data_IF_607574453693
#
_entry.id   IF_607574453693
#
_cell.length_a   1.000
_cell.length_b   1.000
_cell.length_c   1.000
_cell.angle_alpha   90.00
_cell.angle_beta   90.00
_cell.angle_gamma   90.00
#
_symmetry.space_group_name_H-M   'P 1'
#
loop_
_entity.id
_entity.type
_entity.pdbx_description
1 polymer ?
#
# COMPACT_ATOMS: atom_id res chain seq x y z
N UNK A 1 -31.29 -4.04 0.38
CA UNK A 1 -31.21 -2.64 0.93
C UNK A 1 -30.02 -2.01 0.36
N UNK A 2 -30.35 -1.43 -0.89
CA UNK A 2 -29.38 -0.13 -1.39
C UNK A 2 -29.77 0.94 -0.91
N UNK A 3 -28.23 1.55 -0.56
CA UNK A 3 -27.55 2.68 0.48
C UNK A 3 -27.28 3.63 -0.37
N UNK A 4 -27.20 4.60 0.65
CA UNK A 4 -26.97 6.07 -0.02
C UNK A 4 -27.62 6.39 -1.36
N UNK A 5 -26.66 7.16 -2.30
CA UNK A 5 -27.10 7.91 -3.58
C UNK A 5 -28.04 6.84 -4.53
N UNK A 6 -27.89 5.57 -4.88
CA UNK A 6 -28.57 4.60 -4.91
C UNK A 6 -30.26 4.76 -4.33
N UNK A 7 -30.50 5.01 -3.10
CA UNK A 7 -31.34 4.79 -2.77
C UNK A 7 -33.10 5.34 -3.44
N UNK A 8 -32.33 6.94 -3.67
CA UNK A 8 -33.39 7.68 -4.68
C UNK A 8 -33.51 7.31 -5.71
N UNK A 9 -32.94 6.65 -6.52
CA UNK A 9 -33.01 6.54 -7.98
C UNK A 9 -33.23 4.81 -8.43
N UNK A 10 -32.76 3.94 -7.25
CA UNK A 10 -33.36 2.32 -7.49
C UNK A 10 -34.36 2.35 -7.70
N UNK A 11 -36.01 2.84 -7.24
CA UNK A 11 -37.05 2.91 -7.73
C UNK A 11 -37.66 3.48 -9.38
N UNK A 12 -36.90 4.35 -9.86
CA UNK A 12 -37.30 5.03 -11.34
C UNK A 12 -37.09 3.68 -12.27
N UNK A 13 -38.39 3.62 -13.17
CA UNK A 13 -38.56 2.94 -14.00
C UNK A 13 -37.07 2.85 -14.85
N UNK A 14 -36.51 3.88 -14.99
CA UNK A 14 -35.67 4.44 -16.58
C UNK A 14 -34.17 3.94 -16.06
N UNK A 15 -33.87 3.38 -14.36
CA UNK A 15 -32.91 2.80 -14.06
C UNK A 15 -33.03 1.72 -13.70
N UNK A 16 -33.79 1.16 -13.64
CA UNK A 16 -34.32 -0.64 -13.09
C UNK A 16 -34.26 -1.51 -14.62
N UNK A 17 -35.00 -0.46 -15.60
CA UNK A 17 -34.90 -0.89 -16.59
C UNK A 17 -33.55 -1.08 -17.44
N UNK A 18 -33.12 -0.55 -16.97
CA UNK A 18 -32.09 0.00 -17.72
C UNK A 18 -30.15 -1.49 -17.76
N UNK A 19 -29.60 -1.62 -18.71
CA UNK A 19 -28.00 -2.00 -18.77
C UNK A 19 -27.57 -1.30 -17.46
N UNK A 20 -26.80 -1.58 -16.91
CA UNK A 20 -26.23 -1.04 -16.08
C UNK A 20 -24.57 -1.78 -15.74
N UNK A 21 -23.46 -0.81 -16.18
CA UNK A 21 -22.05 -1.37 -15.81
C UNK A 21 -21.40 -1.06 -14.56
N UNK A 22 -20.96 -1.56 -13.91
CA UNK A 22 -20.73 -1.09 -12.55
C UNK A 22 -18.61 -1.12 -12.80
N UNK A 23 -18.25 -0.15 -12.68
CA UNK A 23 -16.43 0.51 -12.52
C UNK A 23 -16.29 0.59 -11.12
N UNK A 24 -15.16 -0.04 -10.31
CA UNK A 24 -14.51 -0.08 -9.35
C UNK A 24 -13.52 0.56 -9.46
N UNK A 25 -13.18 1.24 -8.69
CA UNK A 25 -11.51 2.09 -8.64
C UNK A 25 -11.32 2.28 -7.21
N UNK A 26 -10.03 2.20 -6.60
CA UNK A 26 -9.12 2.38 -5.68
C UNK A 26 -9.34 3.67 -5.68
N UNK A 27 -9.96 4.53 -4.97
CA UNK A 27 -9.62 5.91 -4.55
C UNK A 27 -8.33 6.10 -3.38
N UNK A 28 -8.37 5.78 -2.70
CA UNK A 28 -7.35 6.09 -1.27
C UNK A 28 -6.48 4.95 -1.15
N UNK A 29 -5.27 4.56 -0.76
CA UNK A 29 -4.77 3.00 -0.57
C UNK A 29 -3.52 4.06 0.31
N UNK A 30 -3.61 2.71 1.49
CA UNK A 30 -2.29 2.68 2.74
C UNK A 30 -1.70 1.40 2.40
N UNK A 31 -0.47 1.36 2.50
CA UNK A 31 0.06 0.12 2.58
C UNK A 31 0.99 -0.34 3.95
N UNK A 32 0.95 -1.10 4.59
CA UNK A 32 2.19 -1.39 5.62
C UNK A 32 2.67 -2.51 5.63
N UNK A 33 4.16 -2.83 5.41
CA UNK A 33 4.67 -3.93 5.60
C UNK A 33 4.76 -4.16 7.39
N UNK A 34 4.40 -5.45 7.70
CA UNK A 34 4.26 -6.09 8.46
C UNK A 34 5.21 -6.30 9.61
N UNK A 35 6.54 -6.43 8.57
CA UNK A 35 7.86 -6.95 9.85
C UNK A 35 8.22 -5.34 10.01
N UNK A 36 7.37 -4.47 9.90
CA UNK A 36 7.78 -3.03 11.15
C UNK A 36 6.68 -2.88 12.18
N UNK A 37 5.64 -3.46 11.88
CA UNK A 37 4.83 -3.29 13.76
C UNK A 37 5.23 -5.00 14.35
N UNK A 38 5.93 -6.17 13.87
CA UNK A 38 6.26 -7.26 14.53
C UNK A 38 7.67 -6.99 15.27
N UNK A 39 8.63 -6.09 14.58
CA UNK A 39 9.62 -5.91 14.34
C UNK A 39 10.23 -4.52 14.53
N UNK A 40 9.93 -3.63 14.93
CA UNK A 40 10.31 -2.54 14.60
C UNK A 40 11.73 -1.74 14.90
N UNK A 41 12.18 -1.21 13.74
CA UNK A 41 13.96 -1.05 13.55
C UNK A 41 14.27 0.15 15.15
N UNK A 42 13.15 0.72 15.50
CA UNK A 42 13.61 1.51 17.01
C UNK A 42 12.18 1.61 17.76
N UNK A 43 11.82 1.75 18.86
CA UNK A 43 11.05 2.20 19.77
C UNK A 43 9.54 2.86 19.48
N UNK A 44 10.09 4.24 18.86
CA UNK A 44 9.04 5.31 17.84
C UNK A 44 8.67 4.62 16.63
N UNK A 45 9.09 4.06 15.78
CA UNK A 45 8.69 3.57 14.52
C UNK A 45 7.64 2.86 14.64
N UNK A 46 7.27 2.37 15.91
CA UNK A 46 5.39 2.28 15.87
C UNK A 46 4.28 3.30 16.07
N UNK A 47 5.24 3.90 16.77
CA UNK A 47 4.49 5.49 17.35
C UNK A 47 4.05 6.20 16.00
N UNK A 48 5.23 6.46 14.91
CA UNK A 48 5.24 7.00 13.81
C UNK A 48 4.24 6.12 12.76
N UNK A 49 4.50 4.88 12.66
CA UNK A 49 2.99 4.06 12.09
C UNK A 49 1.97 4.47 12.70
N UNK A 50 1.57 4.36 13.86
CA UNK A 50 -0.08 5.39 14.21
C UNK A 50 -0.18 6.23 13.55
N UNK A 51 0.63 7.18 13.96
CA UNK A 51 0.57 8.66 13.57
C UNK A 51 -0.09 8.49 12.06
N UNK A 52 1.32 7.82 11.27
CA UNK A 52 0.59 7.89 9.79
C UNK A 52 -0.89 7.62 9.42
N UNK A 53 -1.20 5.97 9.92
CA UNK A 53 -2.54 5.71 9.90
C UNK A 53 -3.57 6.41 10.39
N UNK A 54 -3.34 7.13 11.42
CA UNK A 54 -4.22 8.23 11.91
C UNK A 54 -4.63 9.39 11.12
N UNK A 55 -3.61 9.57 10.39
CA UNK A 55 -3.60 11.08 9.36
C UNK A 55 -4.45 10.84 8.24
N UNK A 56 -4.22 8.84 7.79
CA UNK A 56 -4.65 8.62 6.40
C UNK A 56 -6.15 8.42 7.00
N UNK A 57 -6.59 8.05 8.39
CA UNK A 57 -7.91 7.99 8.50
C UNK A 57 -8.72 9.22 8.43
N UNK A 58 -8.21 10.04 9.28
CA UNK A 58 -8.74 11.67 9.21
C UNK A 58 -8.88 12.22 8.08
N UNK A 59 -7.61 11.93 7.11
CA UNK A 59 -8.01 12.38 5.49
C UNK A 59 -9.57 11.86 4.44
N UNK A 60 -9.34 10.59 5.04
CA UNK A 60 -10.39 9.89 4.35
C UNK A 60 -12.07 10.40 5.09
N UNK A 61 -12.24 10.08 5.94
CA UNK A 61 -13.15 10.34 7.08
C UNK A 61 -13.30 11.83 6.62
N UNK A 62 -12.86 12.80 6.39
CA UNK A 62 -13.14 14.85 5.97
C UNK A 62 -13.74 14.63 4.48
N UNK A 63 -13.73 13.25 3.61
CA UNK A 63 -14.62 12.92 2.65
C UNK A 63 -16.00 12.67 2.97
N UNK A 64 -16.45 11.93 3.79
CA UNK A 64 -17.18 11.42 4.34
C UNK A 64 -17.28 10.04 4.36
N UNK A 65 -16.20 9.54 4.03
CA UNK A 65 -15.99 8.03 4.56
C UNK A 65 -15.59 7.46 5.25
N UNK A 66 -16.41 6.54 6.02
CA UNK A 66 -16.38 5.72 7.52
C UNK A 66 -15.89 4.20 7.40
N UNK A 67 -15.50 4.08 6.24
CA UNK A 67 -14.76 2.40 6.75
C UNK A 67 -14.20 2.14 5.18
N UNK A 68 -12.73 1.33 5.56
CA UNK A 68 -12.22 0.85 4.58
C UNK A 68 -12.18 -0.82 4.49
N UNK A 69 -11.94 -0.99 3.16
CA UNK A 69 -11.58 -2.61 3.01
C UNK A 69 -10.20 -2.87 3.02
N UNK A 70 -9.67 -3.88 3.63
CA UNK A 70 -8.30 -3.80 3.90
C UNK A 70 -7.95 -5.26 3.51
N UNK A 71 -7.10 -5.74 3.07
CA UNK A 71 -6.33 -6.63 2.36
C UNK A 71 -5.15 -6.88 3.08
N UNK A 72 -5.20 -8.39 3.50
CA UNK A 72 -3.63 -9.07 4.00
C UNK A 72 -3.15 -9.73 3.04
N UNK A 73 -1.86 -9.32 2.65
CA UNK A 73 -1.45 -9.97 1.29
C UNK A 73 0.09 -10.59 1.76
N UNK A 74 0.53 -11.35 0.81
CA UNK A 74 2.08 -11.54 0.83
C UNK A 74 2.27 -11.91 -0.64
N UNK A 75 3.49 -11.72 -0.56
CA UNK A 75 4.51 -11.92 -1.82
C UNK A 75 6.04 -12.14 -1.79
N UNK A 76 7.07 -12.85 -1.96
CA UNK A 76 8.13 -13.18 -2.26
C UNK A 76 9.09 -11.97 -1.75
N UNK A 77 10.25 -12.57 -0.78
CA UNK A 77 10.86 -11.63 0.15
C UNK A 77 11.74 -10.96 -0.29
N UNK A 78 10.99 -9.69 -0.13
CA UNK A 78 12.70 -8.50 -0.54
C UNK A 78 13.63 -8.33 0.18
N UNK A 79 15.13 -8.12 -0.09
CA UNK A 79 15.87 -8.00 1.22
C UNK A 79 17.22 -6.97 0.16
N UNK A 80 17.74 -6.03 0.60
CA UNK A 80 19.16 -5.63 0.00
C UNK A 80 20.01 -6.89 0.10
N UNK A 81 20.94 -6.65 -0.63
CA UNK A 81 22.40 -7.71 -0.53
C UNK A 81 23.30 -7.17 -0.03
N UNK A 82 23.26 -7.23 1.49
CA UNK A 82 24.43 -6.82 2.17
C UNK A 82 25.75 -6.67 2.62
N UNK A 83 26.04 -8.38 1.02
CA UNK A 83 27.42 -8.48 0.68
C UNK A 83 27.87 -7.15 -0.74
N UNK A 84 27.22 -7.04 -1.19
CA UNK A 84 27.21 -6.19 -2.12
C UNK A 84 26.65 -4.80 -1.97
N UNK A 85 27.42 -3.73 -1.49
CA UNK A 85 27.04 -2.12 -1.21
C UNK A 85 26.44 -1.23 -1.84
N UNK A 86 25.49 -0.36 -2.17
CA UNK A 86 25.61 0.24 -3.28
C UNK A 86 26.67 1.07 -4.47
N UNK A 87 26.03 1.24 -5.08
CA UNK A 87 27.63 2.10 -5.82
C UNK A 87 26.95 2.54 -7.08
N UNK A 88 27.91 4.13 -6.58
CA UNK A 88 27.67 5.34 -7.80
C UNK A 88 27.83 4.48 -9.47
N UNK A 89 27.48 5.30 -10.38
CA UNK A 89 28.12 4.70 -11.52
C UNK A 89 29.39 6.08 -11.77
N UNK A 90 30.96 5.30 -12.06
CA UNK A 90 31.80 5.73 -12.74
C UNK A 90 31.54 7.17 -13.58
N UNK A 91 30.75 7.44 -14.40
CA UNK A 91 30.32 8.23 -15.51
C UNK A 91 29.27 9.15 -14.85
N UNK A 92 28.68 8.63 -13.93
CA UNK A 92 27.13 9.34 -13.60
C UNK A 92 26.89 9.41 -12.19
N UNK A 93 27.72 10.08 -11.76
CA UNK A 93 27.65 10.17 -10.24
C UNK A 93 25.81 10.47 -9.86
N UNK A 94 25.22 10.84 -10.14
CA UNK A 94 23.31 10.91 -10.07
C UNK A 94 22.99 9.83 -10.40
N UNK A 95 23.44 8.56 -10.65
CA UNK A 95 23.07 7.27 -10.91
C UNK A 95 23.63 5.95 -9.95
N UNK A 96 22.86 6.03 -9.16
CA UNK A 96 23.00 4.66 -7.68
C UNK A 96 22.91 3.56 -8.73
N UNK A 97 23.25 2.13 -8.50
CA UNK A 97 23.33 0.60 -8.71
C UNK A 97 22.95 -0.01 -7.03
N UNK A 98 21.84 -0.30 -6.61
CA UNK A 98 21.47 -1.04 -5.64
C UNK A 98 21.20 -3.23 -6.25
N UNK A 99 21.59 -3.16 -4.95
CA UNK A 99 21.72 -4.54 -5.08
C UNK A 99 20.18 -5.75 -4.27
N UNK A 100 19.80 -6.35 -5.12
CA UNK A 100 18.38 -6.74 -4.20
C UNK A 100 18.62 -8.35 -4.36
N UNK A 101 17.81 -8.66 -3.23
CA UNK A 101 17.34 -10.47 -2.99
C UNK A 101 16.46 -10.72 -3.11
N UNK A 102 15.72 -11.52 -4.56
CA UNK A 102 13.91 -11.75 -4.04
C UNK A 102 13.91 -13.55 -3.61
N UNK A 103 13.26 -13.38 -2.23
CA UNK A 103 13.27 -14.86 -1.94
C UNK A 103 14.15 -15.68 -1.56
N UNK A 104 15.27 -14.67 -0.95
CA UNK A 104 16.68 -15.13 -0.34
C UNK A 104 17.64 -15.46 -1.54
N UNK A 105 17.27 -15.78 -2.64
CA UNK A 105 18.26 -16.69 -3.41
C UNK A 105 18.30 -15.60 -4.92
N UNK A 106 17.47 -14.93 -5.90
CA UNK A 106 17.42 -14.52 -6.95
C UNK A 106 18.16 -13.30 -7.01
N UNK A 107 19.02 -12.71 -7.27
CA UNK A 107 19.97 -11.78 -7.12
C UNK A 107 19.20 -10.73 -8.62
N UNK A 108 18.95 -9.45 -8.11
CA UNK A 108 18.71 -8.73 -8.81
C UNK A 108 19.64 -7.67 -8.89
N UNK A 109 19.54 -6.29 -9.39
CA UNK A 109 19.73 -5.06 -9.50
C UNK A 109 18.51 -3.69 -9.80
N UNK A 110 19.02 -2.96 -9.18
CA UNK A 110 18.28 -1.77 -9.39
C UNK A 110 18.73 -0.34 -9.77
N UNK A 111 18.42 0.32 -10.40
CA UNK A 111 18.93 1.84 -10.24
C UNK A 111 18.36 3.07 -10.50
N UNK A 112 18.84 3.89 -9.49
CA UNK A 112 18.26 5.03 -8.95
C UNK A 112 18.76 6.44 -9.54
N UNK A 113 18.13 7.73 -9.77
CA UNK A 113 18.86 8.45 -10.22
C UNK A 113 18.38 9.88 -9.20
N UNK A 114 19.43 10.81 -8.55
CA UNK A 114 19.37 11.79 -8.01
C UNK A 114 19.16 13.07 -8.88
N UNK A 115 18.31 14.02 -8.82
CA UNK A 115 18.21 14.70 -9.87
C UNK A 115 18.73 15.99 -9.53
N UNK A 116 18.32 16.41 -7.77
CA UNK A 116 19.44 17.28 -7.32
C UNK A 116 20.40 17.29 -6.32
N UNK A 117 19.96 16.43 -4.93
CA UNK A 117 20.90 16.57 -4.00
C UNK A 117 21.63 14.78 -4.11
N UNK A 118 23.05 14.47 -3.64
CA UNK A 118 23.55 13.80 -4.18
C UNK A 118 23.91 13.26 -2.55
N UNK A 119 23.37 12.05 -1.94
CA UNK A 119 24.22 11.35 -0.50
C UNK A 119 25.22 11.31 -1.19
N UNK A 120 26.28 11.86 0.58
CA UNK A 120 27.61 11.56 0.60
C UNK A 120 28.16 10.15 0.85
N UNK A 121 27.08 9.43 1.73
CA UNK A 121 27.09 8.16 2.35
C UNK A 121 25.51 7.17 2.14
N UNK A 122 26.07 6.02 1.58
CA UNK A 122 24.66 5.29 1.48
C UNK A 122 25.03 3.67 1.98
N UNK A 123 24.36 3.79 2.94
CA UNK A 123 24.43 2.33 4.05
C UNK A 123 22.67 1.28 3.68
N UNK A 124 23.25 -0.04 3.85
CA UNK A 124 22.74 -1.12 3.58
C UNK A 124 22.46 -1.94 4.56
N UNK A 125 21.49 -2.30 5.17
CA UNK A 125 21.27 -3.30 6.05
C UNK A 125 20.26 -4.12 5.01
N UNK A 126 19.73 -5.27 6.17
CA UNK A 126 18.57 -6.09 4.89
C UNK A 126 17.61 -6.19 4.77
N UNK A 127 17.02 -4.84 5.28
CA UNK A 127 15.53 -4.24 5.27
C UNK A 127 15.33 -2.70 5.24
N UNK A 128 16.87 -2.01 5.53
CA UNK A 128 16.55 -0.14 5.58
C UNK A 128 18.03 -0.07 4.58
N UNK A 129 17.78 1.13 3.95
CA UNK A 129 18.99 2.04 3.03
C UNK A 129 18.53 3.12 3.93
N UNK A 130 19.99 3.46 3.71
CA UNK A 130 20.24 4.94 4.79
C UNK A 130 20.96 5.69 3.71
N UNK A 131 20.64 6.81 3.87
CA UNK A 131 21.26 8.21 3.11
C UNK A 131 21.63 9.02 4.21
N UNK A 132 22.56 9.38 4.00
CA UNK A 132 23.60 10.67 4.72
C UNK A 132 23.84 11.85 3.56
N UNK A 133 23.68 12.77 3.91
CA UNK A 133 24.20 14.36 3.17
C UNK A 133 24.50 15.16 4.30
N UNK A 134 24.92 16.20 3.91
CA UNK A 134 25.40 17.27 4.79
C UNK A 134 24.21 18.64 4.80
N UNK A 135 23.04 18.39 3.84
CA UNK A 135 22.11 19.12 4.46
C UNK A 135 21.31 18.36 4.99
N UNK A 136 20.92 16.77 5.29
CA UNK A 136 20.09 16.40 6.49
C UNK A 136 21.11 15.19 7.49
N UNK A 137 20.91 14.98 8.45
CA UNK A 137 21.53 14.01 9.16
C UNK A 137 21.11 12.69 8.81
N UNK A 138 20.35 11.87 8.66
CA UNK A 138 19.99 10.90 7.77
C UNK A 138 18.58 10.72 7.53
N UNK A 139 18.82 9.92 6.20
CA UNK A 139 16.94 9.49 5.73
C UNK A 139 17.18 8.16 5.63
N UNK A 140 16.43 7.11 6.74
CA UNK A 140 16.21 5.68 6.33
C UNK A 140 14.88 5.62 5.93
N UNK A 141 14.95 4.43 4.39
CA UNK A 141 13.89 3.87 3.70
C UNK A 141 13.86 2.63 4.64
N UNK A 142 12.74 1.52 5.01
CA UNK A 142 12.23 0.44 4.60
C UNK A 142 12.24 -0.14 3.47
N UNK A 143 13.01 -0.81 3.05
CA UNK A 143 13.01 -1.53 1.36
C UNK A 143 11.58 -1.44 1.03
N UNK A 144 10.52 -2.28 1.04
CA UNK A 144 8.85 -1.58 0.36
C UNK A 144 8.67 -0.80 0.19
N UNK A 145 9.06 0.69 0.93
CA UNK A 145 8.58 2.04 0.93
C UNK A 145 9.98 2.45 0.36
N UNK A 146 11.25 1.91 0.18
CA UNK A 146 11.92 3.08 -0.59
C UNK A 146 11.33 2.26 -2.28
N UNK A 147 11.42 1.09 -2.47
CA UNK A 147 10.54 0.71 -3.63
C UNK A 147 9.42 1.49 -4.55
N UNK A 148 8.78 1.64 -3.62
CA UNK A 148 7.71 2.57 -3.79
C UNK A 148 7.71 3.73 -4.16
N UNK A 149 8.74 4.37 -3.39
CA UNK A 149 9.06 6.21 -3.31
C UNK A 149 9.66 6.25 -4.84
N UNK A 150 10.47 5.50 -5.33
CA UNK A 150 11.18 5.74 -6.44
C UNK A 150 10.49 4.71 -7.82
N UNK A 151 9.46 4.04 -7.79
CA UNK A 151 8.55 3.35 -8.73
C UNK A 151 8.90 2.55 -8.72
N UNK A 152 9.68 1.66 -8.03
CA UNK A 152 10.55 0.40 -8.42
C UNK A 152 9.19 -1.01 -8.99
N UNK A 153 9.00 -1.42 -9.97
CA UNK A 153 8.70 -2.61 -10.13
C UNK A 153 9.36 -3.98 -10.14
N UNK A 154 9.12 -4.75 -9.15
CA UNK A 154 10.31 -5.88 -9.61
C UNK A 154 9.61 -6.68 -10.31
N UNK A 155 8.19 -7.00 -10.44
CA UNK A 155 7.11 -7.40 -10.80
C UNK A 155 6.93 -8.96 -10.44
N UNK A 156 7.04 -8.63 -8.78
CA UNK A 156 6.77 -9.83 -8.39
C UNK A 156 5.16 -9.63 -8.10
N UNK A 157 4.48 -10.97 -8.15
CA UNK A 157 3.02 -10.70 -7.88
C UNK A 157 2.60 -11.31 -6.15
N UNK A 158 1.77 -10.14 -5.87
CA UNK A 158 1.30 -10.47 -4.57
C UNK A 158 0.00 -11.67 -4.16
N UNK A 159 -0.32 -12.23 -3.09
CA UNK A 159 -1.44 -13.03 -3.11
C UNK A 159 -1.86 -12.53 -2.08
N UNK A 160 -3.69 -12.60 -2.50
CA UNK A 160 -4.59 -12.07 -1.07
C UNK A 160 -4.76 -13.45 -0.75
N UNK A 161 -5.02 -13.49 0.89
CA UNK A 161 -4.95 -14.41 1.92
C UNK A 161 -6.93 -14.03 2.40
N UNK A 162 -6.31 -12.13 2.60
CA UNK A 162 -7.77 -12.05 3.80
C UNK A 162 -8.23 -10.77 3.06
N UNK A 163 -9.76 -10.55 2.77
CA UNK A 163 -10.66 -9.15 2.59
C UNK A 163 -11.36 -9.27 4.03
N UNK A 164 -11.19 -8.00 4.23
CA UNK A 164 -12.16 -7.63 5.70
C UNK A 164 -12.57 -6.14 5.03
N UNK A 165 -13.39 -5.43 6.47
CA UNK A 165 -14.17 -3.99 6.84
C UNK A 165 -13.61 -3.69 7.67
N UNK A 166 -13.20 -2.49 7.73
CA UNK A 166 -12.86 -1.90 9.19
C UNK A 166 -13.40 -0.38 9.38
N UNK A 167 -13.96 0.24 10.51
CA UNK A 167 -13.87 1.37 10.62
C UNK A 167 -12.70 2.02 11.35
N UNK A 168 -11.92 1.15 11.73
CA UNK A 168 -10.49 1.79 12.57
C UNK A 168 -9.28 1.17 11.76
N UNK A 169 -8.82 1.63 11.03
CA UNK A 169 -7.41 0.89 10.75
C UNK A 169 -6.21 1.14 11.40
N UNK A 170 -6.22 1.98 12.38
CA UNK A 170 -5.27 2.03 13.05
C UNK A 170 -5.14 0.03 14.08
N UNK A 171 -6.68 0.33 14.74
CA UNK A 171 -6.45 -0.85 15.55
C UNK A 171 -6.96 -1.98 14.47
N UNK A 172 -6.97 -2.26 13.62
CA UNK A 172 -6.80 -2.98 12.90
C UNK A 172 -5.21 -3.60 12.34
N UNK A 173 -4.81 -2.46 11.84
CA UNK A 173 -2.86 -2.64 11.24
C UNK A 173 -2.61 -3.28 12.80
N UNK A 174 -2.40 -2.39 14.27
CA UNK A 174 -1.24 -2.63 15.28
C UNK A 174 -2.11 -3.41 15.72
N UNK A 175 -3.47 -3.36 16.57
CA UNK A 175 -4.39 -4.52 17.21
C UNK A 175 -4.05 -6.09 16.82
N UNK A 176 -2.75 -6.44 17.33
CA UNK A 176 -2.17 -7.88 16.98
C UNK A 176 -3.69 -9.13 17.14
N UNK A 177 -4.41 -8.93 17.41
CA UNK A 177 -5.59 -9.72 17.96
C UNK A 177 -6.59 -9.93 17.08
N UNK A 178 -6.26 -9.71 15.87
CA UNK A 178 -7.16 -10.23 15.06
C UNK A 178 -6.96 -11.84 14.49
N UNK A 179 -8.20 -12.66 14.82
CA UNK A 179 -7.67 -14.16 14.50
C UNK A 179 -7.21 -14.49 13.19
N UNK A 180 -7.82 -13.51 12.42
CA UNK A 180 -7.69 -14.00 10.58
C UNK A 180 -5.94 -13.53 10.14
N UNK A 181 -5.62 -12.47 11.07
CA UNK A 181 -4.55 -12.21 10.67
C UNK A 181 -3.51 -13.30 11.71
N UNK A 182 -3.37 -13.56 12.30
CA UNK A 182 -2.76 -14.59 13.36
C UNK A 182 -2.56 -15.94 12.15
N UNK A 183 -4.04 -16.21 11.88
CA UNK A 183 -3.88 -17.59 11.26
C UNK A 183 -3.33 -17.41 9.97
N UNK A 184 -3.36 -16.60 9.36
CA UNK A 184 -1.83 -16.02 7.92
C UNK A 184 -1.05 -15.71 8.32
N UNK A 185 -0.62 -15.49 9.55
CA UNK A 185 1.15 -15.36 9.66
C UNK A 185 1.78 -16.94 9.85
N UNK A 186 0.93 -17.60 10.22
CA UNK A 186 0.80 -18.96 11.03
C UNK A 186 0.74 -19.66 9.77
N UNK A 187 0.19 -19.43 8.41
CA UNK A 187 0.41 -20.19 7.30
C UNK A 187 0.92 -20.07 6.49
N UNK A 188 1.19 -18.27 6.20
CA UNK A 188 2.17 -18.43 5.22
C UNK A 188 3.61 -18.22 5.84
N UNK A 189 4.61 -18.48 5.18
CA UNK A 189 5.98 -19.00 5.74
C UNK A 189 6.91 -17.63 5.40
N UNK A 190 6.68 -16.83 6.80
CA UNK A 190 8.07 -15.28 6.85
C UNK A 190 9.03 -15.23 6.49
N UNK A 191 9.61 -16.74 6.22
CA UNK A 191 11.14 -16.99 6.22
C UNK A 191 11.25 -16.91 4.26
N UNK A 192 10.01 -17.01 3.69
CA UNK A 192 10.17 -16.67 2.42
C UNK A 192 9.76 -16.14 1.56
N UNK A 193 8.41 -14.98 2.26
CA UNK A 193 7.48 -13.74 2.10
C UNK A 193 7.31 -12.97 3.21
N UNK A 194 7.65 -11.97 2.59
CA UNK A 194 6.60 -10.40 3.20
C UNK A 194 4.94 -10.85 3.15
N UNK A 195 5.28 -9.79 4.47
CA UNK A 195 3.02 -9.66 4.80
C UNK A 195 2.95 -8.23 4.79
N UNK A 196 1.87 -7.62 3.91
CA UNK A 196 1.19 -6.80 4.02
C UNK A 196 -0.08 -6.52 4.59
N UNK A 197 -0.40 -5.80 5.41
CA UNK A 197 -1.83 -4.95 4.83
C UNK A 197 -2.18 -3.65 4.27
N UNK A 198 -3.06 -4.13 3.48
CA UNK A 198 -3.35 -2.41 2.59
C UNK A 198 -4.77 -2.07 3.15
N UNK A 199 -4.45 -0.74 3.09
CA UNK A 199 -6.28 -0.02 3.95
C UNK A 199 -6.60 0.80 2.89
N UNK A 200 -7.73 0.22 2.44
CA UNK A 200 -8.07 1.16 1.09
C UNK A 200 -9.61 1.46 1.20
N UNK A 201 -9.45 2.81 0.34
CA UNK A 201 -10.98 3.27 -0.21
C UNK A 201 -11.30 3.06 -1.72
N UNK A 202 -12.75 2.89 -1.84
CA UNK A 202 -12.88 2.89 -3.11
C UNK A 202 -14.13 3.66 -3.96
N UNK A 203 -13.67 4.24 -5.21
CA UNK A 203 -15.10 4.84 -6.12
C UNK A 203 -15.48 3.72 -6.69
N UNK A 204 -16.88 3.93 -6.47
CA UNK A 204 -17.89 3.14 -7.37
C UNK A 204 -18.41 3.90 -8.52
N UNK A 205 -18.30 3.65 -9.66
CA UNK A 205 -19.26 4.24 -10.93
C UNK A 205 -20.32 3.18 -11.56
N UNK A 206 -21.53 3.63 -11.83
CA UNK A 206 -22.49 3.03 -12.60
C UNK A 206 -22.97 3.58 -13.83
N UNK A 207 -22.68 3.25 -15.06
CA UNK A 207 -22.87 3.65 -15.90
C UNK A 207 -24.29 2.80 -16.61
N UNK A 208 -25.15 3.62 -17.04
CA UNK A 208 -26.59 2.95 -17.40
C UNK A 208 -26.91 3.36 -18.49
N UNK A 209 -27.35 2.62 -19.21
CA UNK A 209 -27.80 2.66 -20.40
C UNK A 209 -29.23 2.42 -20.80
N UNK A 210 -30.05 3.45 -21.43
CA UNK A 210 -31.29 3.12 -21.62
C UNK A 210 -31.79 3.54 -23.16
N UNK A 211 -31.85 2.37 -24.43
CA UNK A 211 -32.20 3.02 -25.61
C UNK A 211 -30.47 3.94 -25.61
N UNK A 212 -31.05 5.19 -25.82
CA UNK A 212 -30.14 6.46 -26.55
C UNK A 212 -29.62 7.09 -25.58
N UNK A 213 -30.26 7.20 -24.02
CA UNK A 213 -29.49 7.73 -23.15
C UNK A 213 -28.93 6.93 -22.14
N UNK A 214 -27.42 8.04 -21.81
CA UNK A 214 -26.89 7.40 -21.01
C UNK A 214 -27.09 8.15 -19.50
N UNK A 215 -26.70 7.60 -18.45
CA UNK A 215 -27.01 7.86 -17.34
C UNK A 215 -26.08 7.30 -16.57
N UNK A 216 -25.19 8.63 -16.15
CA UNK A 216 -23.92 8.34 -15.25
C UNK A 216 -23.70 8.90 -14.13
N UNK A 217 -23.73 7.66 -13.29
CA UNK A 217 -23.48 7.77 -11.55
C UNK A 217 -22.30 7.62 -11.36
N UNK A 218 -21.65 8.86 -10.95
CA UNK A 218 -20.59 8.10 -9.55
C UNK A 218 -20.21 8.63 -8.70
N UNK A 219 -20.21 7.51 -7.67
CA UNK A 219 -20.41 7.89 -5.95
C UNK A 219 -19.26 7.16 -5.27
N UNK A 220 -18.25 8.25 -4.75
CA UNK A 220 -17.48 7.66 -3.41
C UNK A 220 -18.28 6.91 -2.50
N UNK A 221 -18.20 5.79 -2.30
CA UNK A 221 -18.47 5.06 -0.93
C UNK A 221 -20.11 4.79 -1.37
N UNK A 222 -20.72 4.74 -1.94
CA UNK A 222 -21.39 4.04 -2.19
C UNK A 222 -22.38 2.90 -1.59
N UNK A 223 -21.46 2.04 -1.22
CA UNK A 223 -21.47 0.90 -0.68
C UNK A 223 -21.52 0.77 0.93
N UNK A 224 -21.59 2.01 1.74
CA UNK A 224 -21.34 2.25 3.06
C UNK A 224 -22.34 3.19 3.92
N UNK A 225 -23.15 3.39 3.96
CA UNK A 225 -24.05 4.04 4.33
C UNK A 225 -25.48 3.73 5.18
N UNK A 226 -25.54 4.00 5.97
CA UNK A 226 -26.00 3.35 7.37
C UNK A 226 -27.79 3.24 6.85
#
# INVERSE_FOLDING_TARGET
MTRGLYNSIQEMPEYNDAEKSWHITIDSSYFVWYDLIIDPPFDEAKNELKEMLNNFKEYVESTNEKRFIYFVTSRKKVRFDVKKQPKFSFFDRRKLTIYLLIGNKDKTKIEIYFPNEIPTNIIVDEKFIYFYSDVFESLAYPIHYFLREYGINLGIASEVHYVGITEDPVERALGLKHRGLTEILYKVPTSENDIFLTVNTFKVGSFTKIEERNIDIISTNSLIYD
#
